data_IF_851664286681
#
_entry.id   IF_851664286681
#
_cell.length_a   1.000
_cell.length_b   1.000
_cell.length_c   1.000
_cell.angle_alpha   90.00
_cell.angle_beta   90.00
_cell.angle_gamma   90.00
#
_symmetry.space_group_name_H-M   'P 1'
#
loop_
_entity.id
_entity.type
_entity.pdbx_description
1 polymer ?
#
# COMPACT_ATOMS: atom_id res chain seq x y z
N UNK A 1 -16.39 -6.28 10.42
CA UNK A 1 -16.02 -6.84 9.58
C UNK A 1 -15.17 -6.25 8.65
N UNK A 2 -15.59 -5.08 7.76
CA UNK A 2 -14.42 -4.36 7.16
C UNK A 2 -12.84 -4.09 7.75
N UNK A 3 -13.12 -3.98 9.10
CA UNK A 3 -11.47 -4.08 9.69
C UNK A 3 -10.66 -5.04 9.39
N UNK A 4 -11.47 -6.39 9.09
CA UNK A 4 -10.79 -8.02 9.31
C UNK A 4 -10.04 -8.20 7.56
N UNK A 5 -10.87 -7.44 6.81
CA UNK A 5 -9.87 -7.84 5.32
C UNK A 5 -8.64 -7.43 5.31
N UNK A 6 -8.38 -6.47 5.94
CA UNK A 6 -6.94 -6.20 5.65
C UNK A 6 -5.84 -7.01 6.19
N UNK A 7 -6.70 -7.83 7.53
CA UNK A 7 -5.43 -8.68 7.97
C UNK A 7 -5.26 -9.76 7.47
N UNK A 8 -6.28 -9.91 6.55
CA UNK A 8 -6.46 -11.50 5.64
C UNK A 8 -5.87 -11.20 4.11
N UNK A 9 -5.87 -9.81 3.51
CA UNK A 9 -5.01 -9.32 2.73
C UNK A 9 -3.71 -9.66 2.69
N UNK A 10 -2.84 -8.62 3.97
CA UNK A 10 -1.63 -8.80 4.83
C UNK A 10 -1.64 -10.08 5.66
N UNK A 11 -1.17 -10.82 5.00
CA UNK A 11 -0.90 -12.31 5.63
C UNK A 11 0.27 -11.67 6.47
N UNK A 12 0.06 -11.84 8.33
CA UNK A 12 0.65 -11.30 9.17
C UNK A 12 1.79 -12.44 9.54
N UNK A 13 2.76 -12.47 8.58
CA UNK A 13 3.96 -13.00 8.64
C UNK A 13 4.80 -12.58 9.73
N UNK A 14 4.08 -13.22 11.13
CA UNK A 14 5.41 -12.73 12.25
C UNK A 14 6.05 -13.53 12.03
N UNK A 15 7.12 -12.38 11.14
CA UNK A 15 8.74 -13.41 12.04
C UNK A 15 9.31 -13.90 10.67
N UNK A 16 9.20 -14.30 9.86
CA UNK A 16 10.55 -14.92 8.61
C UNK A 16 10.64 -14.04 7.41
N UNK A 17 10.09 -13.47 6.71
CA UNK A 17 11.04 -13.01 5.39
C UNK A 17 10.96 -11.13 5.55
N UNK A 18 11.98 -10.62 4.66
CA UNK A 18 12.26 -9.20 4.62
C UNK A 18 11.07 -8.75 3.41
N UNK A 19 10.39 -8.10 3.43
CA UNK A 19 9.53 -7.75 2.68
C UNK A 19 10.20 -6.65 2.10
N UNK A 20 10.28 -6.33 0.34
CA UNK A 20 10.84 -5.40 -0.33
C UNK A 20 9.88 -4.17 -0.33
N UNK A 21 10.99 -3.73 0.14
CA UNK A 21 9.89 -2.22 0.63
C UNK A 21 9.29 -1.70 -0.91
N UNK A 22 8.39 -1.12 -0.72
CA UNK A 22 7.43 -0.53 -1.77
C UNK A 22 8.08 0.48 -2.93
N UNK A 23 8.40 0.17 -3.91
CA UNK A 23 9.46 1.33 -5.18
C UNK A 23 8.13 2.04 -6.04
N UNK A 24 8.41 2.80 -6.47
CA UNK A 24 8.49 3.83 -7.53
C UNK A 24 7.56 2.48 -8.93
N UNK A 25 6.65 2.67 -8.66
CA UNK A 25 6.22 2.12 -10.38
C UNK A 25 4.90 0.49 -9.70
N UNK A 26 4.95 0.43 -8.33
CA UNK A 26 4.41 -0.82 -7.71
C UNK A 26 3.01 -0.13 -8.07
N UNK A 27 2.09 -1.35 -8.61
CA UNK A 27 0.32 -1.60 -8.47
C UNK A 27 -0.11 -1.60 -6.95
N UNK A 28 -0.42 -1.13 -6.23
CA UNK A 28 -0.86 -1.04 -4.95
C UNK A 28 -2.76 -1.17 -4.77
N UNK A 29 -3.63 -1.60 -4.19
CA UNK A 29 -4.59 -1.24 -3.44
C UNK A 29 -4.73 -0.04 -2.35
N UNK A 30 -5.58 1.29 -2.38
CA UNK A 30 -5.41 1.94 -1.51
C UNK A 30 -6.68 0.87 -0.82
N UNK A 31 -6.57 1.24 1.48
CA UNK A 31 -7.39 1.19 2.04
C UNK A 31 -7.88 1.94 2.71
N UNK A 32 -9.26 2.84 2.66
CA UNK A 32 -9.89 4.11 2.93
C UNK A 32 -10.98 3.61 4.32
N UNK A 33 -10.75 4.27 5.09
CA UNK A 33 -11.77 3.83 6.39
C UNK A 33 -13.48 3.77 5.84
N UNK A 34 -13.40 4.73 5.18
CA UNK A 34 -14.69 5.61 4.55
C UNK A 34 -15.25 5.52 3.08
N UNK A 35 -14.50 4.32 2.32
CA UNK A 35 -15.09 3.84 1.15
C UNK A 35 -16.66 3.12 1.49
N UNK A 36 -17.46 3.20 1.14
CA UNK A 36 -18.95 2.71 0.67
C UNK A 36 -18.09 1.21 -0.06
N UNK A 37 -18.78 -0.15 0.76
CA UNK A 37 -17.96 -1.17 0.79
C UNK A 37 -18.22 -1.56 -0.79
N UNK A 38 -16.88 -2.46 -0.82
CA UNK A 38 -16.66 -2.81 -2.51
C UNK A 38 -15.96 -2.18 -3.47
N UNK A 39 -15.72 -0.67 -2.75
CA UNK A 39 -14.45 -0.10 -3.86
C UNK A 39 -13.40 0.19 -3.18
N UNK A 40 -12.16 -0.50 -3.79
CA UNK A 40 -10.72 -0.62 -2.94
C UNK A 40 -9.91 0.18 -4.47
N UNK A 41 -9.70 1.47 -4.27
CA UNK A 41 -8.71 2.09 -5.72
C UNK A 41 -7.87 1.60 -5.74
N UNK A 42 -7.48 1.18 -7.09
CA UNK A 42 -6.20 0.77 -7.26
C UNK A 42 -5.38 1.91 -7.84
N UNK A 43 -3.86 1.95 -7.42
CA UNK A 43 -2.67 3.63 -7.38
C UNK A 43 -1.76 2.85 -7.98
N UNK A 44 -0.63 3.41 -8.41
CA UNK A 44 0.48 3.31 -8.89
C UNK A 44 1.17 4.32 -7.91
N UNK A 45 2.57 3.42 -7.47
CA UNK A 45 3.46 4.64 -6.82
C UNK A 45 3.82 5.21 -7.42
N UNK A 46 3.84 6.79 -7.46
CA UNK A 46 4.99 7.80 -7.89
C UNK A 46 5.99 8.15 -7.51
N UNK A 47 6.08 8.49 -5.88
CA UNK A 47 7.68 8.80 -5.07
C UNK A 47 6.99 7.67 -3.83
N UNK A 48 8.39 7.51 -3.41
CA UNK A 48 8.68 6.82 -1.94
C UNK A 48 9.53 7.42 -1.12
N UNK A 49 9.38 7.22 0.00
CA UNK A 49 10.37 8.64 1.29
C UNK A 49 10.40 7.53 2.24
N UNK A 50 11.98 6.66 2.01
CA UNK A 50 12.86 6.10 3.24
C UNK A 50 13.27 7.00 4.34
N UNK A 51 13.14 6.28 5.04
CA UNK A 51 13.69 6.98 6.51
C UNK A 51 15.43 6.35 6.08
N UNK A 52 16.15 6.84 7.20
CA UNK A 52 17.30 6.67 7.66
C UNK A 52 17.86 5.14 7.40
N UNK A 53 16.89 4.31 7.65
CA UNK A 53 17.16 2.87 7.72
C UNK A 53 16.55 1.87 6.72
N UNK A 54 16.44 3.21 5.76
CA UNK A 54 15.94 2.42 4.01
C UNK A 54 14.41 1.85 4.12
N UNK A 55 13.79 1.88 5.23
CA UNK A 55 12.61 1.68 5.34
C UNK A 55 11.58 2.39 5.03
N UNK A 56 10.51 2.35 3.48
CA UNK A 56 9.82 3.22 2.95
C UNK A 56 8.18 3.24 4.38
N UNK A 57 7.94 3.93 4.89
CA UNK A 57 6.70 4.44 5.87
C UNK A 57 5.57 5.38 5.21
N UNK A 58 5.88 6.34 4.04
CA UNK A 58 4.85 7.29 3.17
C UNK A 58 5.66 7.00 1.73
N UNK A 59 4.44 7.20 0.93
CA UNK A 59 4.70 6.56 -0.47
C UNK A 59 3.41 8.22 -0.92
N UNK A 60 3.69 8.74 -1.95
CA UNK A 60 2.62 9.27 -2.84
C UNK A 60 2.33 7.91 -3.77
N UNK A 61 0.86 8.28 -4.29
CA UNK A 61 0.30 7.27 -4.66
C UNK A 61 -0.71 7.92 -5.98
N UNK A 62 -0.94 7.40 -6.84
CA UNK A 62 -1.41 8.08 -8.39
C UNK A 62 -2.71 6.89 -8.84
N UNK A 63 -4.03 7.40 -7.71
CA UNK A 63 -4.80 6.82 -8.58
C UNK A 63 -5.72 7.66 -9.94
N UNK A 64 -6.54 6.92 -10.45
CA UNK A 64 -7.22 7.66 -11.74
C UNK A 64 -7.44 8.72 -11.60
N UNK A 65 -7.83 9.47 -10.41
CA UNK A 65 -8.62 10.36 -10.35
C UNK A 65 -7.88 11.55 -9.46
N UNK A 66 -7.07 11.16 -8.61
CA UNK A 66 -6.38 11.93 -7.87
C UNK A 66 -5.02 11.04 -7.41
N UNK A 67 -3.98 12.44 -6.80
CA UNK A 67 -2.60 12.21 -6.18
C UNK A 67 -2.72 12.01 -4.80
N UNK A 68 -2.38 10.89 -3.71
CA UNK A 68 -2.66 11.89 -2.14
C UNK A 68 -1.12 10.86 -1.96
N UNK A 69 -0.81 11.32 -1.03
CA UNK A 69 -0.08 10.59 0.12
C UNK A 69 -0.76 9.26 1.30
N UNK A 70 -0.17 8.26 1.29
CA UNK A 70 -0.69 7.69 1.92
C UNK A 70 0.25 6.74 2.90
N UNK A 71 0.35 5.93 3.99
CA UNK A 71 1.06 5.21 4.73
C UNK A 71 1.03 3.87 4.10
N UNK A 72 2.52 3.42 4.35
CA UNK A 72 2.13 1.90 3.77
C UNK A 72 1.59 0.57 4.45
N UNK A 73 0.72 1.14 5.64
CA UNK A 73 -0.11 0.21 6.45
C UNK A 73 -1.67 0.23 5.68
N UNK A 74 -1.80 1.35 4.84
CA UNK A 74 -2.92 1.95 4.30
C UNK A 74 -3.38 1.41 3.21
N UNK A 75 -2.11 0.34 2.81
CA UNK A 75 -2.20 0.12 1.00
C UNK A 75 -1.52 -1.33 1.27
N UNK A 76 -2.22 -2.45 -0.17
CA UNK A 76 -1.26 -3.46 -0.27
C UNK A 76 -0.82 -4.01 -1.50
N UNK A 77 0.24 -4.42 -1.78
CA UNK A 77 0.90 -4.54 -3.01
C UNK A 77 -0.01 -5.47 -4.08
N UNK A 78 -0.51 -5.20 -4.91
CA UNK A 78 -1.05 -6.05 -5.87
C UNK A 78 -0.05 -6.84 -7.18
N UNK A 79 0.91 -6.04 -7.70
CA UNK A 79 2.33 -6.38 -8.51
C UNK A 79 3.36 -5.16 -8.56
N UNK A 80 4.48 -5.85 -8.54
CA UNK A 80 6.09 -5.08 -8.05
C UNK A 80 6.17 -4.85 -9.56
N UNK A 81 6.90 -3.68 -9.63
CA UNK A 81 6.70 -3.07 -10.70
C UNK A 81 8.44 -3.61 -11.54
N UNK A 82 8.75 -4.65 -12.47
CA UNK A 82 9.12 -4.97 -13.09
C UNK A 82 10.47 -4.70 -13.53
#
# INVERSE_FOLDING_TARGET
WLKEYLPMLQERQKWFRPKRNVQVGDLVLIVQENVSRGQWPKALIEEVFPDKRGQVRQVVVRTATARMRRDVRKICLLEGAH
#
